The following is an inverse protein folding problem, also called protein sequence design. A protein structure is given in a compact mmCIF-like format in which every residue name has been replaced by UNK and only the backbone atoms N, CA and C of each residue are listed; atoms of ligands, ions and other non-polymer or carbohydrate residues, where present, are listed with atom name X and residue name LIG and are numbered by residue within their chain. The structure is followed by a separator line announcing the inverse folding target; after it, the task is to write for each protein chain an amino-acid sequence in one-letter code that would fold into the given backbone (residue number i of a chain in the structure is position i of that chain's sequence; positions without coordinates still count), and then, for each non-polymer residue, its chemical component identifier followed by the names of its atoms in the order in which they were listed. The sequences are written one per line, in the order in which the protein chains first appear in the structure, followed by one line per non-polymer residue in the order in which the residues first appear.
data_IF_834262948174
#
_entry.id   IF_834262948174
#
_cell.length_a   1.000
_cell.length_b   1.000
_cell.length_c   1.000
_cell.angle_alpha   90.00
_cell.angle_beta   90.00
_cell.angle_gamma   90.00
#
_symmetry.space_group_name_H-M   'P 1'
#
loop_
_entity.id
_entity.type
_entity.pdbx_description
1 polymer ?
#
# COMPACT_ATOMS: atom_id res chain seq x y z
N UNK A 1 -2.28 9.46 20.06
CA UNK A 1 -1.95 9.01 18.47
C UNK A 1 -0.54 9.60 18.08
N UNK A 2 -0.23 8.25 17.45
CA UNK A 2 1.31 8.25 17.02
C UNK A 2 1.02 9.16 14.84
N UNK A 3 1.88 9.67 15.24
CA UNK A 3 1.62 10.06 13.50
C UNK A 3 2.55 9.27 12.41
N UNK A 4 1.84 8.63 11.72
CA UNK A 4 3.43 7.56 10.36
C UNK A 4 3.08 8.37 9.10
N UNK A 5 4.17 7.84 8.44
CA UNK A 5 4.38 8.34 7.49
C UNK A 5 4.15 7.21 5.82
N UNK A 6 3.01 7.64 5.72
CA UNK A 6 1.78 6.58 4.73
C UNK A 6 3.00 6.37 3.63
N UNK A 7 3.81 6.90 2.92
CA UNK A 7 4.56 6.62 2.18
C UNK A 7 5.95 6.04 2.32
N UNK A 8 6.33 6.17 3.84
CA UNK A 8 7.48 5.19 3.73
C UNK A 8 7.21 3.90 4.86
N UNK A 9 5.98 3.68 5.15
CA UNK A 9 5.06 2.64 5.33
C UNK A 9 4.92 1.56 4.43
N UNK A 10 4.50 2.37 3.16
CA UNK A 10 4.08 1.45 1.75
C UNK A 10 4.93 1.29 0.98
N UNK A 11 6.74 2.13 0.77
CA UNK A 11 7.92 1.79 0.39
C UNK A 11 8.72 0.99 0.83
N UNK A 12 8.34 0.99 2.42
CA UNK A 12 8.92 -0.23 3.21
C UNK A 12 8.57 -1.72 2.93
N UNK A 13 7.35 -1.30 2.98
CA UNK A 13 6.39 -3.01 2.56
C UNK A 13 6.44 -3.12 0.66
N UNK A 14 6.72 -2.36 0.47
CA UNK A 14 6.82 -2.18 -1.40
C UNK A 14 6.34 -3.77 -2.10
N UNK A 15 6.97 -4.69 -1.32
CA UNK A 15 7.15 -6.35 -1.72
C UNK A 15 5.60 -6.79 -1.77
N UNK A 16 5.34 -6.74 -0.02
CA UNK A 16 3.98 -7.11 0.47
C UNK A 16 2.53 -6.56 0.10
N UNK A 17 2.72 -5.33 -0.78
CA UNK A 17 1.57 -5.07 -0.71
C UNK A 17 1.49 -4.96 -2.54
N UNK A 18 2.63 -4.76 -3.40
CA UNK A 18 2.56 -5.84 -4.78
C UNK A 18 2.05 -6.76 -4.60
N UNK A 19 2.62 -8.03 -4.01
CA UNK A 19 1.80 -9.60 -3.78
C UNK A 19 0.39 -9.29 -3.48
N UNK A 20 0.37 -8.84 -2.48
CA UNK A 20 -1.34 -8.47 -1.99
C UNK A 20 -2.23 -7.99 -3.22
N UNK A 21 -2.22 -6.68 -3.85
CA UNK A 21 -2.46 -6.69 -5.10
C UNK A 21 -2.48 -7.18 -5.70
N UNK A 22 -1.42 -7.99 -6.06
CA UNK A 22 -1.52 -8.68 -7.57
C UNK A 22 -2.75 -10.10 -7.11
N UNK A 23 -2.63 -10.68 -6.00
CA UNK A 23 -3.10 -11.59 -5.85
C UNK A 23 -4.94 -10.74 -5.78
N UNK A 24 -5.17 -10.14 -5.48
CA UNK A 24 -6.55 -9.27 -5.14
C UNK A 24 -7.18 -9.44 -7.12
N UNK A 25 -6.52 -8.41 -7.75
CA UNK A 25 -6.64 -8.94 -9.05
C UNK A 25 -6.98 -10.07 -9.64
N UNK A 26 -5.74 -11.01 -9.35
CA UNK A 26 -6.23 -12.13 -10.02
C UNK A 26 -7.30 -12.77 -9.69
N UNK A 27 -7.32 -12.33 -8.55
CA UNK A 27 -9.11 -13.79 -7.72
C UNK A 27 -10.30 -12.72 -8.18
N UNK A 28 -10.11 -10.99 -8.57
CA UNK A 28 -11.22 -10.76 -9.49
C UNK A 28 -11.17 -10.49 -10.99
N UNK A 29 -10.19 -11.04 -11.91
CA UNK A 29 -10.09 -10.76 -13.48
C UNK A 29 -9.59 -12.13 -13.78
N UNK A 30 -9.45 -13.17 -13.19
CA UNK A 30 -8.62 -14.66 -13.34
C UNK A 30 -8.48 -14.97 -15.05
N UNK A 31 -8.91 -14.09 -15.84
CA UNK A 31 -8.68 -14.61 -17.69
C UNK A 31 -7.69 -13.12 -18.15
N UNK A 32 -7.29 -12.31 -17.47
CA UNK A 32 -6.45 -10.98 -18.06
C UNK A 32 -5.09 -10.88 -17.28
N UNK A 33 -4.45 -10.59 -18.26
CA UNK A 33 -3.00 -10.36 -17.95
C UNK A 33 -3.15 -8.90 -17.69
N UNK A 34 -2.28 -8.61 -16.42
CA UNK A 34 -1.72 -7.58 -16.17
C UNK A 34 -0.53 -7.14 -15.49
N UNK A 35 0.09 -6.06 -16.00
CA UNK A 35 1.26 -5.73 -15.81
C UNK A 35 1.41 -5.10 -14.19
N UNK A 36 2.04 -6.27 -12.88
CA UNK A 36 1.61 -5.78 -11.89
C UNK A 36 2.57 -4.61 -11.31
N UNK A 37 3.58 -4.99 -11.91
CA UNK A 37 4.69 -3.70 -11.79
C UNK A 37 3.90 -1.81 -11.89
N UNK A 38 3.75 -1.98 -13.06
CA UNK A 38 2.96 -0.77 -13.73
C UNK A 38 1.12 -0.46 -12.81
N UNK A 39 0.32 -1.42 -12.31
CA UNK A 39 -0.64 -1.43 -11.77
C UNK A 39 0.10 -0.92 -9.70
N UNK A 40 0.82 -1.49 -9.50
CA UNK A 40 1.24 -1.14 -7.97
C UNK A 40 2.47 0.06 -7.97
N UNK A 41 2.99 0.31 -9.08
CA UNK A 41 3.39 2.03 -9.17
C UNK A 41 2.14 3.01 -9.16
N UNK A 42 1.16 2.64 -9.89
CA UNK A 42 -0.24 3.43 -10.26
C UNK A 42 -0.92 3.53 -8.44
N UNK A 43 -1.07 2.49 -8.12
CA UNK A 43 -1.50 2.23 -6.59
C UNK A 43 -0.81 3.49 -5.85
N UNK A 44 0.62 3.32 -5.79
CA UNK A 44 1.46 3.54 -4.68
C UNK A 44 1.33 5.47 -4.78
N UNK A 45 1.04 5.88 -6.39
CA UNK A 45 1.03 7.01 -6.54
C UNK A 45 -0.15 7.43 -5.86
N UNK A 46 -1.60 6.72 -6.01
CA UNK A 46 -2.92 6.92 -5.38
C UNK A 46 -2.65 7.48 -4.16
N UNK A 47 -1.94 5.95 -3.59
CA UNK A 47 -1.77 6.54 -2.01
C UNK A 47 -1.51 7.69 -1.35
N UNK A 48 -0.20 8.09 -2.22
CA UNK A 48 0.44 9.62 -2.13
C UNK A 48 0.02 10.58 -2.05
N UNK A 49 -1.04 10.41 -2.86
CA UNK A 49 -2.13 11.86 -3.47
C UNK A 49 -3.34 11.76 -2.40
N UNK A 50 -3.96 10.51 -2.25
CA UNK A 50 -4.91 10.31 -1.17
C UNK A 50 -4.87 10.53 0.34
N UNK A 51 -3.74 10.03 0.69
CA UNK A 51 -2.98 10.20 2.14
C UNK A 51 -2.30 11.58 2.65
N UNK A 52 -2.26 11.80 3.19
CA UNK A 52 -1.16 13.07 4.03
C UNK A 52 0.43 12.23 3.91
N UNK A 53 1.12 13.11 3.48
CA UNK A 53 2.40 12.61 3.98
C UNK A 53 2.30 12.03 5.15
N UNK A 54 1.93 12.60 6.45
CA UNK A 54 2.01 12.21 8.17
C UNK A 54 0.31 11.99 8.10
N UNK A 55 0.02 10.80 8.46
CA UNK A 55 -1.05 10.25 9.08
C UNK A 55 -1.23 10.22 10.53
N UNK A 56 -2.57 10.26 11.22
CA UNK A 56 -2.61 10.46 12.68
C UNK A 56 -3.10 9.06 12.37
N UNK A 57 -2.53 8.09 13.62
CA UNK A 57 -3.30 6.66 13.62
C UNK A 57 -3.16 6.38 15.39
N UNK A 58 -4.77 5.52 15.96
CA UNK A 58 -4.25 5.58 17.45
C UNK A 58 -3.33 4.83 17.72
N UNK A 59 -2.48 5.01 18.65
CA UNK A 59 -1.09 4.37 19.44
C UNK A 59 -1.58 2.77 19.73
N UNK A 60 -2.52 1.98 19.78
CA UNK A 60 -3.13 0.87 19.69
C UNK A 60 -2.78 0.31 18.60
N UNK A 61 -1.98 0.40 17.32
CA UNK A 61 -2.15 0.48 16.18
C UNK A 61 -0.47 0.25 15.98
N UNK A 62 0.21 0.57 17.17
CA UNK A 62 1.91 0.76 16.57
C UNK A 62 2.20 0.35 18.47
N UNK A 63 2.91 -0.64 17.57
CA UNK A 63 4.04 -1.81 18.87
C UNK A 63 5.49 -1.21 18.98
N UNK A 64 5.93 -0.65 20.00
CA UNK A 64 6.76 -0.02 20.41
C UNK A 64 7.46 -0.91 21.04
N UNK A 65 9.05 -1.15 20.76
CA UNK A 65 10.13 -1.89 21.55
C UNK A 65 11.16 -1.17 22.73
#
# INVERSE_FOLDING_TARGET
MARIKVEDVVDHLDTEFRRALEETIKEHFPRQDFDAWAIFRTFKRQVYRKCSTWEEVPDDYIEFD
#
